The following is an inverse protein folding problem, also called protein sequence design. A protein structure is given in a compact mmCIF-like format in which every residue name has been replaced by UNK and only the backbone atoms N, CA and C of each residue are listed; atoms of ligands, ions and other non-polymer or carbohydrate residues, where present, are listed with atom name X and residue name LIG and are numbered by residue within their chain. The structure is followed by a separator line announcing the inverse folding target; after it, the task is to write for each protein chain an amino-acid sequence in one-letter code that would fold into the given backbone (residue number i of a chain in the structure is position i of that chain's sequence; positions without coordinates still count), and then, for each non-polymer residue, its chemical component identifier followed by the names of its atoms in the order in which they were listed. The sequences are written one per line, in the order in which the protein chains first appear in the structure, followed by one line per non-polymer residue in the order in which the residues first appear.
data_IF_821583097491
#
_entry.id   IF_821583097491
#
_cell.length_a   1.000
_cell.length_b   1.000
_cell.length_c   1.000
_cell.angle_alpha   90.00
_cell.angle_beta   90.00
_cell.angle_gamma   90.00
#
_symmetry.space_group_name_H-M   'P 1'
#
loop_
_entity.id
_entity.type
_entity.pdbx_description
1 polymer ?
#
# COMPACT_ATOMS: atom_id res chain seq x y z
N UNK A 1 -41.71 -39.96 -33.77
CA UNK A 1 -43.14 -38.99 -34.15
C UNK A 1 -42.94 -37.53 -34.42
N UNK A 2 -41.75 -36.70 -35.17
CA UNK A 2 -41.90 -35.42 -35.47
C UNK A 2 -42.81 -35.66 -37.25
N UNK A 3 -42.26 -36.93 -37.39
CA UNK A 3 -42.27 -37.49 -38.90
C UNK A 3 -44.12 -37.09 -39.03
N UNK A 4 -44.38 -37.88 -38.80
CA UNK A 4 -46.34 -38.21 -38.80
C UNK A 4 -46.93 -36.70 -38.17
N UNK A 5 -46.47 -36.05 -37.72
CA UNK A 5 -47.29 -35.17 -37.34
C UNK A 5 -47.02 -34.20 -38.68
N UNK A 6 -46.33 -33.82 -39.21
CA UNK A 6 -46.05 -33.01 -40.43
C UNK A 6 -46.38 -33.42 -41.89
N UNK A 7 -47.06 -34.78 -41.81
CA UNK A 7 -47.70 -35.73 -42.70
C UNK A 7 -49.42 -34.78 -42.52
N UNK A 8 -49.83 -35.05 -41.25
CA UNK A 8 -51.32 -34.86 -40.93
C UNK A 8 -51.27 -33.11 -41.03
N UNK A 9 -51.12 -32.71 -40.84
CA UNK A 9 -50.90 -31.43 -40.78
C UNK A 9 -50.99 -30.40 -42.34
N UNK A 10 -50.63 -31.51 -42.71
CA UNK A 10 -50.23 -30.73 -44.60
C UNK A 10 -51.96 -31.34 -45.49
N UNK A 11 -52.39 -32.47 -45.02
CA UNK A 11 -53.51 -32.84 -45.58
C UNK A 11 -54.62 -32.00 -45.28
N UNK A 12 -54.59 -31.68 -43.95
CA UNK A 12 -55.70 -30.54 -43.20
C UNK A 12 -55.08 -29.26 -43.84
N UNK A 13 -54.60 -29.07 -44.04
CA UNK A 13 -54.02 -27.48 -44.66
C UNK A 13 -54.51 -27.68 -46.28
N UNK A 14 -54.53 -28.66 -47.22
CA UNK A 14 -55.06 -28.35 -48.45
C UNK A 14 -56.26 -28.44 -48.47
N UNK A 15 -57.36 -29.25 -47.59
CA UNK A 15 -58.68 -29.14 -47.84
C UNK A 15 -59.49 -28.33 -47.05
N UNK A 16 -58.65 -27.68 -45.86
CA UNK A 16 -59.58 -26.42 -45.10
C UNK A 16 -60.35 -25.35 -45.95
N UNK A 17 -61.55 -25.00 -46.08
CA UNK A 17 -62.29 -23.75 -46.35
C UNK A 17 -61.49 -22.49 -45.68
N UNK A 18 -61.15 -21.71 -47.05
CA UNK A 18 -60.51 -20.58 -46.73
C UNK A 18 -62.06 -19.72 -46.43
N UNK A 19 -61.87 -18.88 -45.71
CA UNK A 19 -62.66 -18.11 -45.09
C UNK A 19 -62.14 -16.67 -45.20
N UNK A 20 -62.55 -15.83 -46.40
CA UNK A 20 -62.11 -14.46 -45.94
C UNK A 20 -63.07 -13.71 -44.83
N UNK A 21 -61.59 -13.19 -43.77
CA UNK A 21 -62.15 -13.14 -42.60
C UNK A 21 -61.83 -11.40 -43.24
N UNK A 22 -62.77 -10.48 -42.78
CA UNK A 22 -62.54 -8.83 -43.02
C UNK A 22 -60.83 -8.65 -42.05
N UNK A 23 -60.22 -7.59 -42.07
CA UNK A 23 -59.05 -7.29 -41.60
C UNK A 23 -59.39 -7.10 -40.32
N UNK A 24 -60.24 -6.52 -39.61
CA UNK A 24 -60.54 -5.50 -38.74
C UNK A 24 -60.53 -6.81 -37.34
N UNK A 25 -61.22 -8.35 -38.37
CA UNK A 25 -61.42 -8.96 -37.28
C UNK A 25 -60.62 -9.72 -37.09
N UNK A 26 -59.51 -9.70 -37.80
CA UNK A 26 -57.66 -10.95 -38.08
C UNK A 26 -57.85 -10.41 -36.30
N UNK A 27 -57.30 -11.53 -35.34
CA UNK A 27 -57.06 -11.50 -34.19
C UNK A 27 -55.12 -11.53 -34.82
N UNK A 28 -54.51 -10.17 -34.19
CA UNK A 28 -53.20 -10.42 -34.29
C UNK A 28 -52.15 -11.55 -33.09
N UNK A 29 -51.60 -11.96 -33.53
CA UNK A 29 -51.05 -12.52 -32.16
C UNK A 29 -50.03 -12.21 -32.03
N UNK A 30 -49.27 -12.26 -30.89
CA UNK A 30 -48.26 -10.57 -30.25
C UNK A 30 -46.60 -11.76 -31.05
N UNK A 31 -45.87 -11.80 -31.90
CA UNK A 31 -44.87 -12.48 -32.27
C UNK A 31 -43.96 -12.29 -30.86
N UNK A 32 -43.89 -13.47 -30.47
CA UNK A 32 -42.96 -13.76 -29.53
C UNK A 32 -41.47 -13.34 -29.80
N UNK A 33 -40.63 -11.88 -28.57
CA UNK A 33 -40.03 -10.88 -28.72
C UNK A 33 -38.21 -11.63 -28.45
N UNK A 34 -38.48 -12.78 -29.17
CA UNK A 34 -37.16 -13.61 -29.11
C UNK A 34 -35.89 -13.02 -28.38
N UNK A 35 -35.54 -12.74 -27.00
CA UNK A 35 -34.56 -11.85 -26.22
C UNK A 35 -33.54 -12.93 -25.81
N UNK A 36 -33.40 -13.70 -26.22
CA UNK A 36 -32.36 -14.79 -26.16
C UNK A 36 -31.00 -14.24 -26.76
N UNK A 37 -31.21 -13.51 -27.77
CA UNK A 37 -29.96 -13.11 -28.65
C UNK A 37 -29.07 -11.89 -27.20
N UNK A 38 -29.98 -11.03 -26.64
CA UNK A 38 -29.89 -9.93 -25.61
C UNK A 38 -29.15 -10.82 -24.90
N UNK A 39 -29.90 -11.46 -24.31
CA UNK A 39 -29.54 -12.22 -22.81
C UNK A 39 -27.59 -12.83 -22.98
N UNK A 40 -27.45 -13.93 -23.81
CA UNK A 40 -26.35 -13.91 -24.89
C UNK A 40 -25.47 -13.24 -24.82
N UNK A 41 -25.29 -11.97 -25.09
CA UNK A 41 -24.76 -10.86 -25.32
C UNK A 41 -24.41 -10.08 -24.30
N UNK A 42 -25.36 -10.28 -23.27
CA UNK A 42 -24.98 -9.55 -21.83
C UNK A 42 -24.55 -10.84 -21.43
N UNK A 43 -24.21 -11.83 -21.35
CA UNK A 43 -23.78 -12.90 -20.47
C UNK A 43 -22.33 -12.78 -21.23
N UNK A 44 -21.51 -12.88 -22.30
CA UNK A 44 -20.55 -12.87 -23.22
C UNK A 44 -19.68 -11.52 -22.11
N UNK A 45 -20.30 -10.42 -22.28
CA UNK A 45 -19.99 -8.98 -21.94
C UNK A 45 -19.53 -8.85 -20.53
N UNK A 46 -20.64 -9.57 -19.81
CA UNK A 46 -20.16 -10.15 -18.48
C UNK A 46 -18.69 -10.92 -18.31
N UNK A 47 -18.83 -11.74 -19.05
CA UNK A 47 -17.98 -12.36 -18.91
C UNK A 47 -16.30 -12.30 -19.26
N UNK A 48 -16.83 -11.10 -20.24
CA UNK A 48 -15.27 -10.35 -20.62
C UNK A 48 -14.69 -9.01 -20.24
N UNK A 49 -16.04 -9.03 -18.93
CA UNK A 49 -15.60 -7.82 -18.22
C UNK A 49 -14.52 -8.77 -16.65
N UNK A 50 -15.08 -9.35 -16.46
CA UNK A 50 -14.90 -10.63 -15.46
C UNK A 50 -13.54 -10.79 -15.99
N UNK A 51 -12.93 -11.45 -17.03
CA UNK A 51 -11.45 -11.83 -17.78
C UNK A 51 -10.62 -10.56 -17.75
N UNK A 52 -11.18 -9.36 -17.69
CA UNK A 52 -10.22 -7.75 -17.47
C UNK A 52 -9.75 -7.49 -15.85
N UNK A 53 -11.16 -7.71 -15.22
CA UNK A 53 -10.79 -7.82 -13.66
C UNK A 53 -9.91 -8.13 -13.07
N UNK A 54 -9.87 -10.50 -13.60
CA UNK A 54 -8.96 -10.71 -12.78
C UNK A 54 -7.43 -10.72 -13.24
N UNK A 55 -7.47 -10.21 -14.95
CA UNK A 55 -6.01 -9.55 -14.65
C UNK A 55 -5.43 -8.44 -14.46
N UNK A 56 -6.12 -7.46 -14.44
CA UNK A 56 -5.70 -6.51 -13.77
C UNK A 56 -5.68 -6.95 -12.14
N UNK A 57 -6.43 -7.24 -11.73
CA UNK A 57 -6.24 -8.01 -10.29
C UNK A 57 -5.48 -8.47 -9.73
N UNK A 58 -4.23 -9.94 -10.87
CA UNK A 58 -3.28 -10.69 -11.08
C UNK A 58 -2.08 -9.25 -11.04
N UNK A 59 -2.11 -8.03 -12.03
CA UNK A 59 -1.12 -7.76 -12.18
C UNK A 59 -0.97 -6.69 -10.79
N UNK A 60 -2.15 -6.47 -9.84
CA UNK A 60 -1.55 -5.44 -9.04
C UNK A 60 -1.14 -6.55 -7.81
N UNK A 61 -1.52 -7.53 -8.03
CA UNK A 61 -0.90 -8.71 -6.57
C UNK A 61 0.03 -8.72 -7.13
N UNK A 62 0.97 -8.96 -8.06
CA UNK A 62 2.33 -9.26 -8.45
C UNK A 62 2.50 -8.15 -8.16
N UNK A 63 2.58 -6.84 -8.75
CA UNK A 63 3.22 -5.47 -8.18
C UNK A 63 3.12 -5.68 -6.95
N UNK A 64 2.23 -5.43 -5.96
CA UNK A 64 1.99 -5.62 -4.34
C UNK A 64 3.25 -6.63 -4.07
N UNK A 65 3.22 -7.88 -4.36
CA UNK A 65 4.27 -8.66 -3.88
C UNK A 65 5.89 -8.27 -4.00
N UNK A 66 6.22 -7.92 -5.40
CA UNK A 66 7.22 -7.52 -5.72
C UNK A 66 7.56 -5.78 -5.22
N UNK A 67 7.17 -5.53 -5.16
CA UNK A 67 7.41 -4.06 -3.64
C UNK A 67 6.92 -4.25 -2.55
N UNK A 68 6.73 -5.39 -2.02
CA UNK A 68 7.22 -6.08 -0.44
C UNK A 68 8.52 -6.58 -0.59
N UNK A 69 8.74 -7.84 -1.64
CA UNK A 69 9.93 -8.34 -1.61
C UNK A 69 10.46 -7.16 -1.68
N UNK A 70 10.75 -6.17 -2.56
CA UNK A 70 11.59 -5.35 -2.40
C UNK A 70 11.95 -4.49 -1.37
N UNK A 71 10.75 -4.28 -0.43
CA UNK A 71 11.00 -3.54 0.74
C UNK A 71 11.78 -4.36 1.49
N UNK A 72 11.60 -5.69 1.63
CA UNK A 72 12.09 -6.80 2.67
C UNK A 72 13.69 -7.38 2.02
N UNK A 73 13.81 -6.79 0.53
CA UNK A 73 15.67 -6.94 0.61
C UNK A 73 16.01 -5.49 0.65
N UNK A 74 15.49 -4.55 1.16
CA UNK A 74 16.14 -3.16 1.05
C UNK A 74 16.30 -3.47 3.03
N UNK A 75 15.18 -3.57 3.44
CA UNK A 75 15.44 -3.65 4.91
C UNK A 75 16.42 -4.73 5.44
N UNK A 76 16.13 -6.08 4.69
CA UNK A 76 17.52 -6.89 5.12
C UNK A 76 18.72 -6.10 4.27
N UNK A 77 18.60 -5.54 3.61
CA UNK A 77 20.47 -5.12 3.28
C UNK A 77 20.63 -3.95 4.09
N UNK A 78 19.75 -3.14 4.53
CA UNK A 78 19.69 -2.42 5.41
C UNK A 78 20.53 -3.09 6.95
N UNK A 79 19.69 -4.03 7.36
CA UNK A 79 20.16 -4.81 8.57
C UNK A 79 21.23 -5.35 8.25
N UNK A 80 21.79 -6.05 7.13
CA UNK A 80 23.26 -6.52 6.15
C UNK A 80 24.29 -5.17 7.05
N UNK A 81 23.92 -4.56 6.13
CA UNK A 81 24.79 -3.50 6.27
C UNK A 81 25.25 -2.74 7.65
N UNK A 82 24.23 -2.99 8.80
CA UNK A 82 24.32 -2.61 10.09
C UNK A 82 24.54 -3.40 11.26
N UNK A 83 24.60 -5.07 10.55
CA UNK A 83 25.02 -6.10 11.25
C UNK A 83 26.29 -6.34 11.95
N UNK A 84 26.31 -5.17 13.29
CA UNK A 84 27.23 -5.36 14.00
C UNK A 84 26.80 -6.64 15.00
N UNK A 85 27.48 -7.84 14.60
CA UNK A 85 27.76 -8.94 14.88
C UNK A 85 27.76 -9.17 16.73
N UNK A 86 27.51 -8.14 17.32
CA UNK A 86 27.95 -8.07 19.38
C UNK A 86 26.73 -8.11 19.76
N UNK A 87 26.37 -9.35 20.28
CA UNK A 87 25.06 -9.88 21.84
C UNK A 87 25.42 -8.66 22.78
N UNK A 88 26.81 -8.08 23.08
CA UNK A 88 26.54 -6.90 23.96
C UNK A 88 27.18 -5.93 23.38
N UNK A 89 26.80 -4.85 23.65
CA UNK A 89 27.51 -3.63 23.47
C UNK A 89 28.90 -3.55 23.88
N UNK A 90 29.78 -3.16 22.89
CA UNK A 90 31.71 -3.15 23.54
C UNK A 90 31.14 -1.98 24.21
N UNK A 91 31.71 -1.53 25.25
CA UNK A 91 31.56 -0.57 25.59
C UNK A 91 32.90 0.49 25.11
N UNK A 92 33.28 1.05 25.00
CA UNK A 92 34.52 2.19 24.46
C UNK A 92 34.69 3.61 25.07
N UNK A 93 35.80 3.84 25.22
CA UNK A 93 35.85 5.09 25.75
C UNK A 93 35.57 6.41 24.71
N UNK A 94 36.07 5.81 23.35
CA UNK A 94 35.54 7.16 22.49
C UNK A 94 34.08 7.20 22.25
N UNK A 95 33.06 6.36 22.43
CA UNK A 95 31.87 6.04 22.55
C UNK A 95 31.34 6.78 23.55
N UNK A 96 31.71 7.07 24.81
CA UNK A 96 31.77 7.49 25.86
C UNK A 96 31.96 9.24 25.48
N UNK A 97 33.32 9.54 25.03
CA UNK A 97 33.61 10.56 24.58
C UNK A 97 32.50 11.55 23.07
N UNK A 98 32.20 10.54 22.69
CA UNK A 98 31.25 10.79 21.65
C UNK A 98 30.00 11.42 22.09
N UNK A 99 29.08 10.40 22.44
CA UNK A 99 28.27 10.36 23.41
C UNK A 99 27.95 11.88 24.28
N UNK A 100 29.15 12.20 25.61
CA UNK A 100 29.45 13.41 25.95
C UNK A 100 29.10 14.78 25.30
N UNK A 101 29.67 14.79 23.97
CA UNK A 101 30.03 15.91 23.35
C UNK A 101 28.63 16.12 23.10
N UNK A 102 28.11 15.18 22.63
CA UNK A 102 26.66 15.30 21.89
C UNK A 102 25.45 15.63 22.43
N UNK A 103 25.72 15.45 24.10
CA UNK A 103 24.91 15.65 25.14
C UNK A 103 24.87 16.86 25.57
N UNK A 104 26.45 17.38 25.62
CA UNK A 104 26.71 18.82 25.89
C UNK A 104 26.12 19.78 25.34
N UNK A 105 26.23 19.51 23.97
CA UNK A 105 25.75 20.61 22.50
C UNK A 105 24.44 20.26 22.36
N UNK A 106 23.68 19.12 22.89
CA UNK A 106 22.27 19.01 22.37
C UNK A 106 21.05 19.74 23.66
N UNK A 107 21.83 19.12 24.98
CA UNK A 107 21.29 20.17 26.39
C UNK A 107 21.71 20.95 26.38
N UNK A 108 22.43 22.14 25.96
CA UNK A 108 22.65 23.35 26.03
C UNK A 108 22.03 24.18 25.16
N UNK A 109 21.26 25.18 25.53
CA UNK A 109 20.41 25.90 24.62
C UNK A 109 20.69 27.56 24.91
N UNK A 110 21.50 28.34 24.51
CA UNK A 110 21.90 29.84 24.61
C UNK A 110 20.27 30.42 24.16
N UNK A 111 20.31 31.74 24.24
CA UNK A 111 19.25 32.85 23.81
C UNK A 111 19.76 33.39 22.86
N UNK A 112 21.28 33.33 22.95
CA UNK A 112 22.26 33.90 21.48
C UNK A 112 21.89 33.58 20.06
N UNK A 113 21.40 33.92 18.93
CA UNK A 113 20.69 33.54 17.72
C UNK A 113 22.24 33.00 17.25
N UNK A 114 23.17 33.71 17.36
CA UNK A 114 24.05 32.89 17.09
C UNK A 114 24.77 31.48 17.19
N UNK A 115 24.64 31.38 18.82
CA UNK A 115 25.33 30.47 19.40
C UNK A 115 24.36 29.22 19.24
N UNK A 116 23.16 29.51 18.83
CA UNK A 116 21.97 28.68 18.12
C UNK A 116 22.12 27.76 16.53
N UNK A 117 22.70 28.55 16.09
CA UNK A 117 23.02 28.29 14.48
C UNK A 117 24.45 27.45 14.74
N UNK A 118 25.11 28.27 15.58
CA UNK A 118 26.73 27.29 15.64
C UNK A 118 25.65 25.73 16.31
N UNK A 119 25.56 26.07 17.34
CA UNK A 119 24.80 24.63 18.39
C UNK A 119 24.21 23.63 17.00
N UNK A 120 23.23 24.18 15.81
CA UNK A 120 22.48 23.74 15.12
C UNK A 120 23.59 22.65 13.98
N UNK A 121 24.46 23.71 13.16
CA UNK A 121 25.74 23.12 12.56
C UNK A 121 26.26 21.94 13.20
N UNK A 122 26.57 22.32 14.60
CA UNK A 122 27.00 20.79 15.46
C UNK A 122 26.74 20.01 15.55
N UNK A 123 25.10 20.07 15.57
CA UNK A 123 23.99 18.70 16.10
C UNK A 123 24.27 18.16 15.26
N UNK A 124 24.05 18.97 13.65
CA UNK A 124 23.92 18.29 12.60
C UNK A 124 24.82 17.01 12.14
N UNK A 125 26.52 17.08 12.71
CA UNK A 125 27.71 16.49 12.64
C UNK A 125 27.22 15.17 12.85
N UNK A 126 26.20 14.92 14.45
CA UNK A 126 25.74 13.66 14.35
C UNK A 126 24.91 13.35 14.20
N UNK A 127 23.96 13.56 13.08
CA UNK A 127 23.33 12.48 12.58
C UNK A 127 23.51 12.66 11.38
N UNK A 128 23.09 11.21 11.16
CA UNK A 128 23.37 10.31 9.69
C UNK A 128 22.55 11.56 8.94
N UNK A 129 22.93 11.92 7.55
CA UNK A 129 22.54 12.52 6.09
C UNK A 129 20.71 12.39 5.75
N UNK A 130 20.48 10.94 6.19
CA UNK A 130 18.66 11.09 5.68
C UNK A 130 18.01 11.27 6.53
N UNK A 131 18.53 11.63 7.91
CA UNK A 131 18.06 12.10 9.25
C UNK A 131 17.21 13.15 8.88
N UNK A 132 15.51 13.36 8.93
CA UNK A 132 14.74 14.33 9.16
C UNK A 132 14.66 14.54 10.74
N UNK A 133 15.82 15.63 10.73
CA UNK A 133 15.33 16.42 12.38
C UNK A 133 14.15 16.99 13.04
N UNK A 134 13.54 16.83 13.38
CA UNK A 134 12.03 17.37 14.01
C UNK A 134 12.54 18.59 14.34
N UNK A 135 11.67 19.97 14.34
CA UNK A 135 11.37 21.09 14.79
C UNK A 135 11.79 21.32 16.18
N UNK A 136 12.61 21.68 16.91
CA UNK A 136 12.69 22.31 17.91
C UNK A 136 12.01 23.35 18.05
N UNK A 137 11.27 23.69 19.14
CA UNK A 137 10.85 25.16 19.33
C UNK A 137 11.81 25.75 20.66
N UNK A 138 13.01 26.28 20.29
CA UNK A 138 14.28 26.47 20.96
C UNK A 138 14.33 27.98 21.43
N UNK A 139 13.17 28.57 20.41
CA UNK A 139 12.99 30.48 20.85
C UNK A 139 12.85 30.80 22.48
N UNK A 140 12.31 30.65 22.93
CA UNK A 140 11.92 31.06 24.31
C UNK A 140 12.38 30.69 25.36
N UNK A 141 13.51 29.50 25.32
CA UNK A 141 14.29 28.57 26.58
C UNK A 141 16.06 28.43 26.51
N UNK A 142 16.03 29.28 28.23
CA UNK A 142 17.62 28.63 27.75
C UNK A 142 17.67 28.10 28.75
N UNK A 143 18.77 26.74 28.10
CA UNK A 143 19.20 25.59 29.14
C UNK A 143 20.16 25.59 29.43
N UNK A 144 21.07 25.54 30.47
CA UNK A 144 22.00 25.20 30.86
C UNK A 144 22.65 23.44 31.46
N UNK A 145 23.22 22.93 30.84
CA UNK A 145 23.55 21.53 31.06
C UNK A 145 24.27 21.57 32.91
N UNK A 146 23.68 21.15 33.82
CA UNK A 146 25.02 21.60 35.27
C UNK A 146 25.58 20.37 35.50
N UNK A 147 25.13 19.01 35.53
CA UNK A 147 25.46 17.94 35.20
C UNK A 147 25.43 16.73 34.17
N UNK A 148 26.17 15.91 33.80
CA UNK A 148 25.69 14.58 33.28
C UNK A 148 26.30 13.96 33.95
N UNK A 149 25.70 12.79 33.87
CA UNK A 149 26.37 11.01 34.31
C UNK A 149 26.05 9.92 32.93
N UNK A 150 26.80 9.38 32.28
CA UNK A 150 26.86 8.11 32.15
C UNK A 150 26.02 6.92 32.78
N UNK A 151 24.80 6.71 32.49
CA UNK A 151 24.19 5.72 33.68
C UNK A 151 24.08 4.03 33.06
N UNK A 152 23.88 4.33 31.63
CA UNK A 152 24.02 3.02 31.35
C UNK A 152 24.07 2.14 29.49
N UNK A 153 24.59 1.11 29.13
CA UNK A 153 24.44 1.36 27.64
C UNK A 153 23.11 -0.17 27.36
N UNK A 154 22.79 0.16 26.47
CA UNK A 154 21.81 -1.03 26.45
C UNK A 154 21.29 -1.21 24.46
N UNK A 155 21.47 -2.83 24.39
CA UNK A 155 21.59 -3.29 23.25
C UNK A 155 19.91 -3.25 22.92
N UNK A 156 19.01 -2.81 22.18
CA UNK A 156 17.59 -3.15 21.81
C UNK A 156 17.18 -2.51 20.82
N UNK A 157 16.53 -3.90 20.00
CA UNK A 157 15.89 -4.09 18.80
C UNK A 157 16.98 -3.43 17.33
N UNK A 158 18.57 -3.88 17.82
CA UNK A 158 20.13 -4.05 17.21
C UNK A 158 20.32 -2.57 17.13
N UNK A 159 19.91 -1.52 17.67
CA UNK A 159 20.22 -0.13 18.19
C UNK A 159 20.94 -0.22 19.65
N UNK A 160 22.13 0.63 19.34
CA UNK A 160 22.93 1.34 20.53
C UNK A 160 22.00 2.13 21.32
N UNK A 161 21.25 1.89 22.87
CA UNK A 161 20.88 3.45 23.47
C UNK A 161 21.87 3.77 24.57
N UNK A 162 22.14 4.84 24.38
CA UNK A 162 23.49 5.37 25.51
C UNK A 162 22.07 6.16 26.70
N UNK A 163 21.83 6.21 27.66
CA UNK A 163 21.81 6.62 28.61
C UNK A 163 22.45 7.24 29.73
N UNK A 164 21.77 8.68 29.42
CA UNK A 164 22.14 9.88 30.82
C UNK A 164 21.36 9.96 31.96
N UNK A 165 22.05 10.32 32.76
CA UNK A 165 21.72 10.96 33.96
C UNK A 165 21.78 12.62 33.83
N UNK A 166 21.04 13.47 33.62
CA UNK A 166 21.47 15.42 33.36
C UNK A 166 20.56 15.82 34.25
#
# INVERSE_FOLDING_TARGET
MKIISKYILTRFSKNGKHFDIPKEQRRVIPKFKNRRKMIVICFYSLLAILLILLLASFIKATRANNDSKEAVNKTNMIQKKYEDNANTVQYSPKLKLYADKFIDTYMNISKDSKELESREKELLKYFPSDYKKPEEKTSDTERKLNSKEFYNIKRKDKQTIIQYIV
#
